data_IF_070021839938
#
_entry.id   IF_070021839938
#
_cell.length_a   1.000
_cell.length_b   1.000
_cell.length_c   1.000
_cell.angle_alpha   90.00
_cell.angle_beta   90.00
_cell.angle_gamma   90.00
#
_symmetry.space_group_name_H-M   'P 1'
#
loop_
_entity.id
_entity.type
_entity.pdbx_description
1 polymer ?
#
# COMPACT_ATOMS: atom_id res chain seq x y z
N UNK A 1 8.06 16.84 -23.90
CA UNK A 1 7.50 15.42 -23.76
C UNK A 1 8.25 14.72 -22.87
N UNK A 2 8.07 15.13 -21.69
CA UNK A 2 8.43 14.81 -20.29
C UNK A 2 7.97 13.09 -20.11
N UNK A 3 8.54 11.84 -20.27
CA UNK A 3 8.59 10.48 -19.84
C UNK A 3 9.28 10.67 -18.58
N UNK A 4 8.63 10.77 -17.88
CA UNK A 4 8.56 10.32 -16.36
C UNK A 4 8.81 8.64 -15.98
N UNK A 5 9.73 8.21 -15.92
CA UNK A 5 10.46 6.87 -15.74
C UNK A 5 9.80 7.18 -14.47
N UNK A 6 8.99 5.50 -14.37
CA UNK A 6 8.43 5.31 -13.08
C UNK A 6 9.85 4.19 -12.53
N UNK A 7 10.23 4.66 -11.73
CA UNK A 7 11.17 4.08 -11.25
C UNK A 7 11.10 2.38 -10.74
N UNK A 8 10.91 1.31 -11.61
CA UNK A 8 10.19 0.21 -11.30
C UNK A 8 11.89 -0.44 -10.54
N UNK A 9 11.86 0.12 -8.84
CA UNK A 9 13.11 -0.32 -8.41
C UNK A 9 13.18 -1.63 -7.96
N UNK A 10 14.19 -1.81 -7.94
CA UNK A 10 15.07 -3.40 -7.73
C UNK A 10 14.99 -3.54 -6.34
N UNK A 11 13.99 -2.78 -5.57
CA UNK A 11 13.53 -3.11 -3.84
C UNK A 11 12.34 -3.84 -4.02
N UNK A 12 11.41 -3.98 -4.17
CA UNK A 12 10.65 -4.87 -4.00
C UNK A 12 8.97 -4.66 -3.82
N UNK A 13 8.92 -3.45 -4.35
CA UNK A 13 7.45 -3.02 -4.64
C UNK A 13 7.29 -2.30 -6.07
N UNK A 14 5.93 -3.19 -6.37
CA UNK A 14 5.08 -3.07 -7.69
C UNK A 14 4.53 -2.14 -8.09
N UNK A 15 3.39 -2.12 -7.34
CA UNK A 15 2.30 -1.12 -7.57
C UNK A 15 1.71 -0.76 -6.27
N UNK A 16 1.43 0.57 -6.07
CA UNK A 16 0.05 1.29 -4.82
C UNK A 16 -0.97 1.24 -5.69
N UNK A 17 -2.58 1.25 -5.26
CA UNK A 17 -3.42 1.07 -5.61
C UNK A 17 -4.58 1.74 -5.16
N UNK A 18 -4.77 3.10 -4.84
CA UNK A 18 -6.47 3.67 -4.37
C UNK A 18 -7.69 3.01 -4.46
N UNK A 19 -8.00 1.96 -3.47
CA UNK A 19 -9.47 1.75 -3.66
C UNK A 19 -10.51 2.58 -3.94
N UNK A 20 -11.34 2.65 -5.01
CA UNK A 20 -11.78 3.67 -5.75
C UNK A 20 -13.50 3.94 -4.36
N UNK A 21 -13.28 3.28 -4.35
CA UNK A 21 -15.16 3.81 -3.42
C UNK A 21 -15.18 2.70 -1.74
N UNK A 22 -13.55 2.98 -1.19
CA UNK A 22 -13.79 2.11 0.12
C UNK A 22 -13.88 3.35 1.05
N UNK A 23 -14.93 2.92 1.71
CA UNK A 23 -15.35 3.77 3.11
C UNK A 23 -15.72 2.88 3.83
N UNK A 24 -15.92 3.74 5.24
CA UNK A 24 -15.17 5.20 5.47
C UNK A 24 -14.27 5.73 5.22
N UNK A 25 -12.95 4.68 5.13
CA UNK A 25 -11.93 5.09 5.40
C UNK A 25 -10.74 4.47 3.85
N UNK A 26 -10.23 5.67 3.45
CA UNK A 26 -9.46 4.90 2.05
C UNK A 26 -8.53 4.31 2.24
N UNK A 27 -8.52 3.15 1.60
CA UNK A 27 -7.60 1.82 1.14
C UNK A 27 -7.10 1.85 0.10
N UNK A 28 -5.56 1.60 0.60
CA UNK A 28 -4.44 1.74 -0.69
C UNK A 28 -3.99 0.03 -0.61
N UNK A 29 -4.09 -0.52 -1.72
CA UNK A 29 -3.43 -2.20 -1.87
C UNK A 29 -1.94 -1.92 -2.65
N UNK A 30 -0.95 -2.71 -1.70
CA UNK A 30 0.08 -1.99 -1.94
C UNK A 30 0.59 -3.72 -2.70
N UNK A 31 1.33 -4.11 -3.71
CA UNK A 31 1.73 -5.40 -4.25
C UNK A 31 3.43 -5.22 -3.65
N UNK A 32 4.01 -6.39 -3.33
CA UNK A 32 5.25 -6.49 -3.22
C UNK A 32 5.26 -7.93 -2.75
N UNK A 33 6.67 -8.31 -2.99
CA UNK A 33 7.44 -9.46 -2.32
C UNK A 33 7.35 -9.77 -0.84
N UNK A 34 7.61 -10.93 -0.49
CA UNK A 34 7.65 -10.61 0.81
C UNK A 34 7.82 -12.30 1.63
N UNK A 35 8.98 -12.71 2.60
CA UNK A 35 8.72 -14.14 2.83
C UNK A 35 7.50 -14.42 3.26
N UNK A 36 6.93 -13.95 3.89
CA UNK A 36 5.81 -14.29 4.67
C UNK A 36 4.65 -12.86 4.82
N UNK A 37 3.21 -13.65 5.63
CA UNK A 37 2.29 -12.70 5.47
C UNK A 37 2.21 -11.72 6.34
N UNK A 38 2.89 -12.04 7.56
CA UNK A 38 3.70 -10.78 8.59
C UNK A 38 4.74 -9.70 7.94
N UNK A 39 5.79 -10.23 6.94
CA UNK A 39 6.18 -9.67 6.57
C UNK A 39 5.98 -8.57 5.57
N UNK A 40 5.25 -8.85 4.83
CA UNK A 40 4.27 -8.51 3.79
C UNK A 40 3.55 -6.92 4.58
N UNK A 41 3.10 -7.19 5.80
CA UNK A 41 2.18 -5.96 6.77
C UNK A 41 2.93 -4.89 7.32
N UNK A 42 4.24 -5.66 7.52
CA UNK A 42 5.12 -4.96 8.42
C UNK A 42 5.66 -4.18 7.33
N UNK A 43 6.15 -4.60 6.26
CA UNK A 43 6.47 -4.13 4.62
C UNK A 43 5.68 -2.59 4.05
N UNK A 44 4.35 -3.41 4.20
CA UNK A 44 3.43 -2.07 3.80
C UNK A 44 2.71 -0.67 4.83
N UNK A 45 3.28 -1.11 6.15
CA UNK A 45 3.04 -0.21 7.18
C UNK A 45 4.68 1.12 7.29
N UNK A 46 5.55 0.01 6.60
CA UNK A 46 6.74 1.04 6.20
C UNK A 46 6.90 1.39 5.02
N UNK A 47 6.30 1.60 4.27
CA UNK A 47 5.79 2.12 2.85
C UNK A 47 4.86 3.47 3.37
N UNK A 48 4.00 3.16 3.95
CA UNK A 48 2.95 4.34 4.94
C UNK A 48 4.17 5.09 5.43
N UNK A 49 4.81 4.86 6.06
CA UNK A 49 5.87 5.59 7.05
C UNK A 49 6.51 6.46 6.65
N UNK A 50 7.45 5.88 5.03
CA UNK A 50 8.07 6.39 4.17
C UNK A 50 7.34 7.54 3.40
N UNK A 51 6.65 7.11 3.33
CA UNK A 51 5.68 8.11 2.22
C UNK A 51 4.98 9.96 2.86
N UNK A 52 4.90 9.01 4.47
CA UNK A 52 4.01 10.15 5.40
C UNK A 52 5.21 11.38 5.87
N UNK A 53 6.68 9.97 5.59
CA UNK A 53 7.71 10.96 5.88
C UNK A 53 8.12 12.25 4.43
N UNK A 54 8.00 11.47 3.94
CA UNK A 54 8.51 12.23 1.98
C UNK A 54 7.36 13.07 1.85
N UNK A 55 6.20 13.07 1.84
CA UNK A 55 4.88 13.76 1.61
C UNK A 55 4.16 14.31 2.48
N UNK A 56 4.51 15.69 2.57
CA UNK A 56 3.55 16.42 3.71
C UNK A 56 2.01 16.70 3.52
N UNK A 57 1.76 16.26 3.05
CA UNK A 57 -0.07 15.63 2.03
C UNK A 57 -1.08 14.94 3.30
N UNK A 58 0.17 13.60 2.95
CA UNK A 58 -0.08 12.54 4.19
C UNK A 58 -0.09 12.85 5.66
N UNK A 59 0.73 14.21 6.48
CA UNK A 59 0.37 14.05 7.66
C UNK A 59 -1.13 14.58 8.16
N UNK A 60 -1.88 14.86 7.77
CA UNK A 60 -2.98 14.26 8.52
C UNK A 60 -3.86 13.09 9.04
N UNK A 61 -3.14 12.16 8.04
CA UNK A 61 -3.89 10.81 8.04
C UNK A 61 -2.80 9.90 8.54
N UNK A 62 -3.56 9.13 9.53
CA UNK A 62 -3.29 8.05 10.56
C UNK A 62 -3.12 6.57 9.79
N UNK A 63 -1.88 5.81 9.70
CA UNK A 63 -2.65 4.55 9.61
C UNK A 63 -3.38 3.55 10.18
N UNK A 64 -4.11 3.15 10.50
CA UNK A 64 -5.40 2.64 10.60
C UNK A 64 -5.00 0.72 11.01
N UNK A 65 -4.42 0.29 9.88
CA UNK A 65 -3.97 -1.04 9.93
C UNK A 65 -3.07 -1.43 8.40
N UNK A 66 -2.73 -2.29 8.59
CA UNK A 66 -1.91 -2.51 7.47
C UNK A 66 -2.05 -4.24 6.90
N UNK A 67 -2.73 -4.45 6.28
CA UNK A 67 -2.96 -6.05 7.13
C UNK A 67 -3.40 -6.87 4.90
N UNK A 68 -3.36 -8.02 5.04
CA UNK A 68 -3.17 -8.79 3.77
C UNK A 68 -4.60 -8.71 4.01
N UNK A 69 -5.61 -8.81 2.85
CA UNK A 69 -6.87 -9.01 2.86
C UNK A 69 -6.99 -11.07 2.58
N UNK A 70 -6.95 -11.45 3.92
CA UNK A 70 -7.85 -12.94 3.90
C UNK A 70 -9.09 -12.89 3.25
N UNK A 71 -9.04 -13.27 1.82
CA UNK A 71 -9.91 -13.58 1.25
C UNK A 71 -10.52 -15.38 1.77
N UNK A 72 -11.96 -15.15 1.96
CA UNK A 72 -12.55 -16.16 2.37
C UNK A 72 -12.90 -16.74 1.21
N UNK A 73 -12.88 -18.03 0.03
CA UNK A 73 -13.35 -17.77 -0.93
C UNK A 73 -14.63 -17.95 -1.58
N UNK A 74 -15.38 -17.52 -1.02
CA UNK A 74 -16.96 -17.06 -0.95
C UNK A 74 -17.56 -16.00 -0.46
N UNK A 75 -16.74 -14.87 -0.41
CA UNK A 75 -17.75 -13.75 0.33
C UNK A 75 -17.20 -12.64 -1.66
N UNK A 76 -18.41 -12.77 -1.41
CA UNK A 76 -19.42 -12.48 -2.68
C UNK A 76 -19.27 -10.75 -2.68
N UNK A 77 -18.28 -10.35 -3.60
CA UNK A 77 -17.80 -8.97 -4.24
C UNK A 77 -18.66 -8.02 -4.59
#
# INVERSE_FOLDING_TARGET
MTSSAADAGADGFELAVAHPAAQPHPVVGVYMRAPSLEAAEEGAAAVWRAAAATHPQLRPWGLLRAEIPLFLPYADW
#
